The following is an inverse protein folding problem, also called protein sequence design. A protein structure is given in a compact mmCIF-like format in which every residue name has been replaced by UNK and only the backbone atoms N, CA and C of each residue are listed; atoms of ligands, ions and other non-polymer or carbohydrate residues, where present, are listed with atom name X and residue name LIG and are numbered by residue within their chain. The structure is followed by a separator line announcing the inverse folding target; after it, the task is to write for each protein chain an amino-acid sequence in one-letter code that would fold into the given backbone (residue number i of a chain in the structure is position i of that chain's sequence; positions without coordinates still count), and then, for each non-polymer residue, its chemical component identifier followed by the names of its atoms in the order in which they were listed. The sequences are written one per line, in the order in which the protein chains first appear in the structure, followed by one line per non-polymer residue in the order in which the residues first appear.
data_IF_263632475240
#
_entry.id   IF_263632475240
#
_cell.length_a   1.000
_cell.length_b   1.000
_cell.length_c   1.000
_cell.angle_alpha   90.00
_cell.angle_beta   90.00
_cell.angle_gamma   90.00
#
_symmetry.space_group_name_H-M   'P 1'
#
loop_
_entity.id
_entity.type
_entity.pdbx_description
1 polymer ?
#
# COMPACT_ATOMS: atom_id res chain seq x y z
N UNK A 1 2.55 21.79 -17.10
CA UNK A 1 2.45 22.55 -15.95
C UNK A 1 0.93 22.05 -15.35
N UNK A 2 -0.17 21.13 -16.52
CA UNK A 2 -1.06 20.50 -15.85
C UNK A 2 -0.45 19.46 -15.27
N UNK A 3 0.13 18.41 -15.71
CA UNK A 3 0.50 17.31 -14.54
C UNK A 3 0.70 17.54 -13.64
N UNK A 4 1.46 18.57 -12.72
CA UNK A 4 2.01 19.02 -11.74
C UNK A 4 0.47 19.21 -10.73
N UNK A 5 -0.42 19.81 -11.80
CA UNK A 5 -2.05 19.67 -10.91
C UNK A 5 -2.25 18.72 -10.37
N UNK A 6 -2.76 17.34 -11.23
CA UNK A 6 -2.89 16.13 -10.90
C UNK A 6 -2.30 15.39 -9.72
N UNK A 7 -1.01 15.80 -9.78
CA UNK A 7 0.09 15.23 -8.44
C UNK A 7 0.09 16.08 -7.51
N UNK A 8 -0.31 17.46 -6.94
CA UNK A 8 -0.77 18.71 -6.31
C UNK A 8 -1.94 18.18 -5.83
N UNK A 9 -3.26 17.91 -6.36
CA UNK A 9 -4.21 17.48 -6.06
C UNK A 9 -4.64 15.84 -5.35
N UNK A 10 -3.40 14.70 -5.85
CA UNK A 10 -3.65 13.59 -5.45
C UNK A 10 -2.67 13.76 -3.91
N UNK A 11 -1.81 14.67 -3.51
CA UNK A 11 -0.98 14.84 -2.29
C UNK A 11 -2.26 15.51 -1.55
N UNK A 12 -2.93 16.34 -1.29
CA UNK A 12 -3.54 17.41 -1.39
C UNK A 12 -4.93 16.27 -0.46
N UNK A 13 -5.60 15.30 -1.58
CA UNK A 13 -6.68 14.65 -1.05
C UNK A 13 -5.88 13.47 -0.11
N UNK A 14 -4.87 12.80 -0.63
CA UNK A 14 -4.10 11.23 0.24
C UNK A 14 -3.94 12.36 1.53
N UNK A 15 -3.39 13.52 1.94
CA UNK A 15 -3.19 13.92 3.21
C UNK A 15 -4.19 14.29 3.71
N UNK A 16 -5.58 14.60 3.13
CA UNK A 16 -6.67 15.01 3.82
C UNK A 16 -7.21 13.52 4.57
N UNK A 17 -7.44 12.37 3.95
CA UNK A 17 -7.36 10.80 4.53
C UNK A 17 -6.49 10.71 5.38
N UNK A 18 -5.76 11.34 5.82
CA UNK A 18 -4.76 10.81 6.14
C UNK A 18 -4.89 11.43 8.10
N UNK A 19 -5.32 12.83 7.49
CA UNK A 19 -5.50 13.52 8.59
C UNK A 19 -6.90 13.02 9.50
N UNK A 20 -8.06 12.69 8.62
CA UNK A 20 -9.43 12.31 9.11
C UNK A 20 -9.38 10.96 9.32
N UNK A 21 -8.32 9.85 9.71
CA UNK A 21 -8.26 8.51 9.85
C UNK A 21 -8.70 8.43 11.00
N UNK A 22 -8.66 9.23 12.38
CA UNK A 22 -8.25 9.19 13.86
C UNK A 22 -7.40 8.66 14.47
N UNK A 23 -7.59 8.00 15.45
CA UNK A 23 -6.32 7.63 16.56
C UNK A 23 -5.89 6.05 15.99
N UNK A 24 -4.99 5.67 16.11
CA UNK A 24 -3.88 4.65 15.99
C UNK A 24 -5.01 3.61 17.06
N UNK A 25 -4.91 1.96 16.67
CA UNK A 25 -4.86 1.06 17.99
C UNK A 25 -4.21 -0.01 17.60
N UNK A 26 -4.10 -0.94 18.61
CA UNK A 26 -3.51 -1.71 18.56
C UNK A 26 -3.99 -2.90 17.90
N UNK A 27 -3.11 -3.51 17.21
CA UNK A 27 -3.30 -5.12 16.08
C UNK A 27 -4.32 -6.18 17.07
N UNK A 28 -4.08 -6.05 18.27
CA UNK A 28 -5.48 -7.20 18.98
C UNK A 28 -6.62 -7.05 19.14
N UNK A 29 -6.28 -5.64 19.20
CA UNK A 29 -7.70 -4.94 19.42
C UNK A 29 -8.55 -4.30 18.55
N UNK A 30 -8.52 -5.48 17.23
CA UNK A 30 -9.12 -4.98 15.58
C UNK A 30 -10.25 -5.64 15.57
N UNK A 31 -10.36 -6.79 16.61
CA UNK A 31 -11.03 -8.17 16.22
C UNK A 31 -12.45 -7.14 16.35
N UNK A 32 -13.51 -7.89 15.95
CA UNK A 32 -15.13 -7.39 16.57
C UNK A 32 -15.29 -5.86 15.50
N UNK A 33 -13.94 -5.35 14.79
CA UNK A 33 -14.15 -3.86 14.50
C UNK A 33 -15.19 -4.05 12.59
N UNK A 34 -15.67 -2.85 12.81
CA UNK A 34 -16.41 -2.83 11.26
C UNK A 34 -14.87 -2.53 9.87
N UNK A 35 -15.09 -3.16 9.11
CA UNK A 35 -14.34 -2.89 7.91
C UNK A 35 -13.65 -1.63 7.59
N UNK A 36 -14.59 -0.85 7.81
CA UNK A 36 -14.23 0.76 7.84
C UNK A 36 -13.18 1.48 8.83
N UNK A 37 -13.77 0.87 9.71
CA UNK A 37 -12.80 0.88 11.35
C UNK A 37 -11.59 0.40 11.20
N UNK A 38 -11.57 -0.26 10.84
CA UNK A 38 -9.93 -0.68 10.60
C UNK A 38 -9.58 -0.36 9.22
N UNK A 39 -10.30 0.06 8.00
CA UNK A 39 -9.47 0.74 7.33
C UNK A 39 -8.82 2.10 7.75
N UNK A 40 -10.00 2.63 8.35
CA UNK A 40 -9.35 4.13 8.82
C UNK A 40 -8.29 3.88 9.83
N UNK A 41 -7.94 2.89 10.78
CA UNK A 41 -6.92 2.82 11.68
C UNK A 41 -5.64 2.27 11.02
N UNK A 42 -6.24 1.82 9.98
CA UNK A 42 -4.79 0.96 9.12
C UNK A 42 -3.95 2.35 8.50
N UNK A 43 -5.10 3.46 7.88
CA UNK A 43 -4.68 4.67 7.69
C UNK A 43 -3.79 5.42 8.60
N UNK A 44 -4.30 5.70 9.96
CA UNK A 44 -3.80 6.63 10.95
C UNK A 44 -2.62 5.59 11.28
N UNK A 45 -2.37 4.24 11.32
CA UNK A 45 -1.04 3.68 11.37
C UNK A 45 0.22 4.55 10.84
N UNK A 46 -0.39 4.06 8.82
CA UNK A 46 0.56 5.04 8.22
C UNK A 46 0.93 6.38 8.36
N UNK A 47 0.21 7.13 8.57
CA UNK A 47 0.28 8.92 9.34
C UNK A 47 1.25 8.92 10.26
N UNK A 48 0.59 7.84 11.54
CA UNK A 48 1.87 7.89 12.96
C UNK A 48 2.93 7.72 12.06
N UNK A 49 3.13 6.34 11.28
CA UNK A 49 4.05 5.92 11.01
C UNK A 49 5.44 7.09 9.90
N UNK A 50 4.63 8.04 9.85
CA UNK A 50 5.13 9.51 8.79
C UNK A 50 5.12 8.92 7.43
N UNK A 51 4.52 8.00 6.87
CA UNK A 51 4.42 7.68 5.62
C UNK A 51 3.90 8.73 4.73
N UNK A 52 4.61 9.68 3.83
CA UNK A 52 4.49 10.81 2.91
C UNK A 52 3.19 10.46 2.15
N UNK A 53 2.30 11.55 1.74
CA UNK A 53 1.44 11.07 0.77
C UNK A 53 1.96 11.19 -0.54
N UNK A 54 3.24 11.63 -1.03
CA UNK A 54 3.85 10.86 -2.40
C UNK A 54 4.27 9.25 -2.49
N UNK A 55 4.38 8.85 -0.92
CA UNK A 55 4.70 7.23 -1.28
C UNK A 55 3.17 6.62 -1.56
N UNK A 56 2.14 7.22 -1.22
CA UNK A 56 0.59 6.07 -1.95
C UNK A 56 0.70 6.48 -3.27
N UNK A 57 1.15 7.52 -3.70
CA UNK A 57 0.87 8.11 -5.16
C UNK A 57 2.23 7.18 -5.78
N UNK A 58 3.45 7.31 -5.55
CA UNK A 58 4.32 6.22 -5.84
C UNK A 58 3.69 4.93 -6.12
N UNK A 59 3.09 4.19 -4.79
CA UNK A 59 2.63 2.85 -4.65
C UNK A 59 1.75 2.58 -5.57
N UNK A 60 0.51 3.17 -5.74
CA UNK A 60 -0.29 3.33 -7.00
C UNK A 60 0.14 3.80 -8.17
N UNK A 61 0.73 4.46 -8.65
CA UNK A 61 1.57 4.32 -9.98
C UNK A 61 2.59 3.14 -10.30
N UNK A 62 3.10 2.51 -9.58
CA UNK A 62 4.43 1.47 -9.77
C UNK A 62 3.41 0.21 -9.70
N UNK A 63 2.47 0.08 -9.05
CA UNK A 63 0.99 -1.20 -8.89
C UNK A 63 0.81 -0.93 -10.40
N UNK A 64 0.27 -0.34 -10.66
CA UNK A 64 -0.67 -0.09 -11.91
C UNK A 64 0.41 -0.43 -12.83
N UNK A 65 1.71 0.30 -13.40
CA UNK A 65 2.62 -0.11 -14.47
C UNK A 65 3.21 -1.56 -13.99
N UNK A 66 3.12 -2.25 -13.18
CA UNK A 66 3.32 -3.77 -12.61
C UNK A 66 2.73 -4.69 -13.80
N UNK A 67 0.89 -4.17 -13.31
CA UNK A 67 0.13 -4.57 -13.91
C UNK A 67 -0.46 -4.66 -15.30
N UNK A 68 -0.11 -3.45 -15.81
CA UNK A 68 0.28 -3.25 -17.30
C UNK A 68 1.07 -4.11 -17.66
N UNK A 69 2.20 -3.97 -17.60
CA UNK A 69 3.96 -4.45 -18.04
C UNK A 69 3.52 -6.35 -17.91
N UNK A 70 2.88 -6.67 -16.77
CA UNK A 70 2.78 -8.07 -16.79
C UNK A 70 1.22 -8.87 -17.46
N UNK A 71 1.74 -9.28 -18.31
CA UNK A 71 0.78 -9.99 -19.41
C UNK A 71 -0.40 -11.09 -18.67
N UNK A 72 0.41 -11.64 -18.07
CA UNK A 72 -0.12 -12.47 -17.17
C UNK A 72 -0.98 -11.92 -15.56
N UNK A 73 -0.67 -10.65 -15.84
CA UNK A 73 -1.93 -10.14 -14.33
C UNK A 73 -3.56 -9.83 -14.74
N UNK A 74 -4.04 -9.59 -13.56
CA UNK A 74 -5.29 -9.46 -13.24
C UNK A 74 -5.68 -7.86 -13.63
N UNK A 75 -6.32 -7.45 -14.82
CA UNK A 75 -6.48 -6.00 -15.05
C UNK A 75 -7.86 -5.50 -14.41
N UNK A 76 -8.10 -5.98 -13.56
CA UNK A 76 -9.61 -5.79 -12.67
C UNK A 76 -9.14 -4.57 -12.16
N UNK A 77 -10.33 -3.60 -12.05
CA UNK A 77 -9.76 -2.59 -11.18
C UNK A 77 -9.48 -2.77 -9.82
N UNK A 78 -10.53 -3.89 -9.09
CA UNK A 78 -10.71 -4.42 -7.65
C UNK A 78 -8.99 -5.14 -7.73
N UNK A 79 -8.64 -5.87 -8.16
CA UNK A 79 -7.16 -5.98 -8.24
C UNK A 79 -5.87 -5.11 -7.92
N UNK A 80 -6.18 -4.07 -8.89
CA UNK A 80 -5.43 -2.85 -8.69
C UNK A 80 -5.47 -2.72 -7.14
N UNK A 81 -6.35 -2.45 -6.96
CA UNK A 81 -7.06 -1.67 -5.30
C UNK A 81 -6.26 -2.50 -4.14
N UNK A 82 -6.86 -3.76 -4.46
CA UNK A 82 -6.01 -4.81 -3.38
C UNK A 82 -4.29 -4.60 -3.47
N UNK A 83 -4.12 -4.48 -4.64
CA UNK A 83 -2.16 -4.93 -4.02
C UNK A 83 -1.95 -3.37 -3.57
N UNK A 84 -2.54 -2.29 -4.11
CA UNK A 84 -2.36 -1.04 -3.79
C UNK A 84 -2.56 -1.17 -1.97
N UNK A 85 -3.73 -1.45 -1.51
CA UNK A 85 -4.07 -1.92 0.22
C UNK A 85 -3.05 -2.67 0.76
N UNK A 86 -2.42 -3.94 -0.19
CA UNK A 86 -1.43 -4.62 0.46
C UNK A 86 -0.25 -4.00 1.17
N UNK A 87 0.47 -3.30 -0.28
CA UNK A 87 1.92 -2.55 -0.26
C UNK A 87 1.49 -1.70 0.57
N UNK A 88 0.95 -0.72 0.54
CA UNK A 88 0.30 0.22 1.87
C UNK A 88 0.22 -0.61 3.17
N UNK A 89 -0.27 -1.60 3.12
CA UNK A 89 -0.43 -2.14 4.77
C UNK A 89 0.55 -2.65 4.88
N UNK A 90 1.72 -3.68 4.40
CA UNK A 90 2.95 -3.52 4.94
C UNK A 90 3.96 -2.42 5.00
N UNK A 91 3.95 -1.27 5.22
CA UNK A 91 4.42 -0.03 5.32
C UNK A 91 4.52 0.16 6.85
N UNK A 92 3.30 -0.44 7.61
CA UNK A 92 2.95 0.26 9.11
C UNK A 92 2.37 -1.08 9.62
N UNK A 93 1.72 -2.04 9.11
CA UNK A 93 1.63 -3.28 9.72
C UNK A 93 2.41 -4.21 10.47
N UNK A 94 1.88 -3.73 12.20
CA UNK A 94 2.93 -4.40 13.24
C UNK A 94 2.48 -3.58 14.46
N UNK A 95 2.75 -5.05 15.30
CA UNK A 95 2.56 -4.19 16.57
C UNK A 95 3.52 -5.34 17.58
N UNK A 96 4.70 -4.28 17.58
CA UNK A 96 5.87 -5.20 18.56
C UNK A 96 6.31 -4.11 20.03
N UNK A 97 5.55 -5.23 20.62
CA UNK A 97 5.80 -4.64 22.11
C UNK A 97 6.42 -5.49 23.03
N UNK A 98 7.27 -4.96 24.16
CA UNK A 98 8.29 -5.45 24.74
C UNK A 98 8.12 -5.01 26.34
N UNK A 99 7.90 -6.25 27.08
CA UNK A 99 7.87 -5.86 28.52
C UNK A 99 9.19 -6.61 29.18
N UNK A 100 10.09 -5.99 30.15
CA UNK A 100 10.98 -6.35 31.15
C UNK A 100 9.78 -7.15 32.56
N UNK A 101 10.56 -8.20 32.50
CA UNK A 101 10.27 -8.98 33.78
C UNK A 101 11.31 -9.31 34.58
N UNK A 102 11.20 -9.69 35.71
CA UNK A 102 12.62 -10.37 36.38
C UNK A 102 11.48 -11.79 36.51
N UNK A 103 12.76 -12.94 35.96
CA UNK A 103 12.57 -14.47 36.30
C UNK A 103 12.58 -14.86 37.88
N UNK A 104 12.19 -16.01 38.32
CA UNK A 104 11.96 -16.41 40.01
C UNK A 104 13.51 -16.34 40.70
N UNK A 105 14.32 -16.01 39.75
CA UNK A 105 15.98 -15.77 40.21
C UNK A 105 16.33 -14.59 40.09
N UNK A 106 15.45 -13.15 39.93
CA UNK A 106 15.64 -11.98 40.29
C UNK A 106 16.28 -11.39 39.04
N UNK A 107 16.34 -12.54 38.03
CA UNK A 107 17.54 -12.22 37.02
C UNK A 107 16.26 -11.09 35.46
N UNK A 108 17.00 -10.04 35.02
CA UNK A 108 16.37 -9.26 34.30
C UNK A 108 16.00 -10.20 33.24
N UNK A 109 14.44 -10.42 32.63
CA UNK A 109 14.58 -11.13 31.25
C UNK A 109 13.21 -10.24 29.90
N UNK A 110 13.12 -10.38 28.64
CA UNK A 110 12.28 -9.68 28.30
C UNK A 110 11.36 -10.48 27.69
N UNK A 111 10.10 -10.13 27.51
CA UNK A 111 9.27 -10.96 26.62
C UNK A 111 8.65 -9.82 25.40
N UNK A 112 8.42 -10.52 23.86
CA UNK A 112 8.25 -9.66 23.16
C UNK A 112 6.97 -10.78 22.42
N UNK A 113 6.25 -9.39 22.29
CA UNK A 113 4.56 -9.83 21.34
C UNK A 113 4.76 -9.43 19.64
N UNK A 114 4.49 -9.70 19.25
CA UNK A 114 4.37 -9.63 17.57
C UNK A 114 2.74 -9.74 17.07
N UNK A 115 2.29 -8.80 16.60
CA UNK A 115 0.80 -8.94 15.94
C UNK A 115 0.11 -8.09 14.89
N UNK A 116 0.12 -8.70 13.54
CA UNK A 116 0.33 -8.48 12.76
C UNK A 116 -1.42 -8.36 12.18
N UNK A 117 -2.05 -6.98 11.84
CA UNK A 117 -3.20 -6.93 11.54
C UNK A 117 -3.43 -8.10 9.88
N UNK A 118 -4.38 -8.95 10.13
CA UNK A 118 -4.75 -9.94 8.32
C UNK A 118 -5.39 -8.83 7.28
N UNK A 119 -3.58 -8.57 6.94
CA UNK A 119 -4.10 -8.26 5.31
C UNK A 119 -5.29 -8.37 3.55
N UNK A 120 -6.72 -8.67 4.42
CA UNK A 120 -7.79 -9.58 3.88
C UNK A 120 -9.13 -9.05 3.94
N UNK A 121 -10.06 -9.29 3.23
CA UNK A 121 -11.55 -8.99 3.26
C UNK A 121 -11.35 -7.33 2.37
N UNK A 122 -12.68 -7.22 2.81
CA UNK A 122 -13.16 -5.34 2.75
C UNK A 122 -12.24 -4.59 2.93
N UNK A 123 -11.59 -4.69 4.02
CA UNK A 123 -10.69 -3.76 4.86
C UNK A 123 -9.50 -3.06 3.73
N UNK A 124 -9.03 -4.16 2.42
CA UNK A 124 -8.45 -4.00 1.29
C UNK A 124 -9.40 -2.80 0.61
N UNK A 125 -10.72 -3.25 -0.05
CA UNK A 125 -11.36 -2.08 -0.50
C UNK A 125 -11.42 -0.91 -0.43
N UNK A 126 -12.09 -0.71 0.82
CA UNK A 126 -11.68 0.35 1.44
C UNK A 126 -10.84 1.10 1.14
N UNK A 127 -9.44 0.64 2.19
CA UNK A 127 -8.39 1.23 2.20
C UNK A 127 -7.88 1.67 0.68
N UNK A 128 -7.85 0.49 -0.43
CA UNK A 128 -7.10 1.00 -1.70
C UNK A 128 -7.86 1.98 -2.31
N UNK A 129 -9.38 1.65 -2.10
CA UNK A 129 -10.52 2.23 -2.95
C UNK A 129 -10.12 3.94 -2.70
N UNK A 130 -9.88 4.22 -1.57
CA UNK A 130 -9.58 5.75 -1.18
C UNK A 130 -8.55 6.35 -1.41
N UNK A 131 -7.63 5.48 -1.71
CA UNK A 131 -6.33 5.77 -2.21
C UNK A 131 -6.20 5.46 -4.03
N UNK A 132 -6.53 5.38 -4.58
CA UNK A 132 -6.51 4.77 -5.80
C UNK A 132 -7.54 5.81 -6.56
N UNK A 133 -9.09 6.21 -5.42
CA UNK A 133 -9.70 7.47 -6.13
C UNK A 133 -8.65 8.38 -6.60
N UNK A 134 -7.82 9.18 -5.44
CA UNK A 134 -7.44 10.39 -5.35
C UNK A 134 -6.09 10.44 -6.54
N UNK A 135 -5.88 8.96 -6.93
CA UNK A 135 -4.61 8.77 -8.33
C UNK A 135 -5.06 8.34 -9.39
N UNK A 136 -6.17 8.04 -9.97
CA UNK A 136 -6.81 7.69 -11.08
C UNK A 136 -6.25 8.80 -12.06
N UNK A 137 -6.11 10.28 -11.82
CA UNK A 137 -6.05 11.28 -12.29
C UNK A 137 -4.23 11.30 -12.92
N UNK A 138 -3.61 11.20 -11.84
CA UNK A 138 -2.00 11.42 -11.90
C UNK A 138 -1.50 9.65 -12.80
N UNK A 139 -2.34 8.70 -12.21
CA UNK A 139 -2.43 6.96 -13.25
C UNK A 139 -2.71 7.36 -14.78
N UNK A 140 -3.68 8.05 -14.91
CA UNK A 140 -3.69 8.35 -16.32
C UNK A 140 -2.72 8.94 -17.12
N UNK A 141 -2.22 9.55 -16.80
CA UNK A 141 -1.79 11.20 -16.94
C UNK A 141 -0.08 10.53 -16.99
N UNK A 142 0.56 9.39 -15.99
CA UNK A 142 1.72 9.79 -16.12
C UNK A 142 1.83 8.00 -16.20
N UNK A 143 1.24 7.02 -16.67
CA UNK A 143 1.79 5.74 -16.36
C UNK A 143 2.37 5.01 -17.46
N UNK A 144 2.57 6.10 -18.49
CA UNK A 144 2.84 5.75 -20.21
C UNK A 144 4.47 6.11 -20.30
N UNK A 145 4.89 7.54 -19.49
CA UNK A 145 5.91 7.96 -19.59
C UNK A 145 6.33 6.70 -17.87
N UNK A 146 5.64 6.76 -16.87
CA UNK A 146 6.55 5.54 -15.88
C UNK A 146 6.85 4.14 -16.84
N UNK A 147 6.61 3.52 -17.94
CA UNK A 147 6.33 2.59 -18.81
C UNK A 147 7.63 2.60 -19.34
N UNK A 148 7.26 4.09 -20.29
CA UNK A 148 8.69 4.15 -21.00
C UNK A 148 10.38 3.95 -20.56
N UNK A 149 10.15 4.98 -19.43
CA UNK A 149 11.50 4.78 -18.16
C UNK A 149 12.24 3.31 -17.77
N UNK A 150 10.90 2.65 -17.39
CA UNK A 150 11.31 1.58 -17.13
C UNK A 150 11.62 0.53 -18.19
N UNK A 151 11.10 0.95 -19.58
CA UNK A 151 11.87 -0.54 -20.32
C UNK A 151 12.98 0.39 -20.82
N UNK A 152 13.63 1.80 -20.53
CA UNK A 152 14.59 2.36 -20.83
C UNK A 152 15.59 2.00 -19.98
N UNK A 153 15.54 2.13 -18.94
CA UNK A 153 16.37 1.48 -17.88
C UNK A 153 16.26 0.01 -17.59
N UNK A 154 15.53 -0.76 -17.84
CA UNK A 154 15.03 -2.25 -17.38
C UNK A 154 15.28 -3.24 -18.39
N UNK A 155 14.89 -2.21 -19.53
CA UNK A 155 14.20 -3.35 -20.71
C UNK A 155 13.00 -3.77 -21.08
N UNK A 156 12.34 -4.85 -21.90
CA UNK A 156 11.03 -4.93 -21.88
C UNK A 156 10.57 -6.40 -20.96
N UNK A 157 9.25 -6.39 -20.47
CA UNK A 157 9.13 -7.29 -19.50
C UNK A 157 9.30 -9.00 -20.59
N UNK A 158 10.10 -10.35 -19.04
CA UNK A 158 10.64 -11.23 -19.71
C UNK A 158 9.64 -12.25 -20.56
N UNK A 159 8.31 -12.08 -19.91
CA UNK A 159 7.44 -12.67 -20.71
C UNK A 159 6.86 -12.09 -22.36
N UNK A 160 7.19 -10.99 -22.32
CA UNK A 160 7.23 -10.23 -23.82
C UNK A 160 8.23 -10.50 -24.81
N UNK A 161 9.43 -10.82 -24.30
CA UNK A 161 10.32 -11.05 -25.14
C UNK A 161 10.32 -12.48 -25.07
N UNK A 162 10.24 -13.77 -24.63
CA UNK A 162 9.96 -14.56 -24.50
C UNK A 162 9.15 -15.47 -25.99
N UNK A 163 7.39 -14.88 -26.01
CA UNK A 163 6.93 -14.96 -26.82
C UNK A 163 7.13 -15.01 -28.46
N UNK A 164 8.23 -13.63 -28.39
CA UNK A 164 8.79 -13.69 -29.78
C UNK A 164 9.86 -14.86 -30.47
N UNK A 165 10.05 -15.86 -29.47
CA UNK A 165 10.89 -16.89 -29.90
C UNK A 165 10.07 -18.06 -30.15
N UNK A 166 10.47 -18.76 -31.88
CA UNK A 166 9.49 -19.67 -31.96
C UNK A 166 9.96 -21.22 -31.55
N UNK A 167 9.01 -21.60 -30.73
CA UNK A 167 8.66 -22.85 -30.07
C UNK A 167 9.10 -24.09 -30.91
N UNK A 168 10.16 -24.38 -30.82
CA UNK A 168 11.03 -25.55 -31.43
C UNK A 168 9.99 -26.65 -31.18
#
# INVERSE_FOLDING_TARGET
MESDRFIKSAIAGIQSILETAGPTELATRLRGMSAAKRAKIALARLRVAGIKPERFIIIALAITALIEDDPGSHRTKEFRIVQTAKALHRLASGTHKRWPYHDAQGRPRQTEMHAFPRSSGQVLRILGGAVNEQCEWVIEKHLPGVLALKVERYGPHPACVSAAAPRR
#
